data_IF_094843488454
#
_entry.id   IF_094843488454
#
_cell.length_a   1.000
_cell.length_b   1.000
_cell.length_c   1.000
_cell.angle_alpha   90.00
_cell.angle_beta   90.00
_cell.angle_gamma   90.00
#
_symmetry.space_group_name_H-M   'P 1'
#
loop_
_entity.id
_entity.type
_entity.pdbx_description
1 polymer ?
#
# COMPACT_ATOMS: atom_id res chain seq x y z
N UNK A 1 25.33 4.75 1.58
CA UNK A 1 24.09 3.82 2.18
C UNK A 1 23.57 3.82 1.33
N UNK A 2 22.85 2.31 1.22
CA UNK A 2 21.66 2.14 0.17
C UNK A 2 20.17 2.11 0.98
N UNK A 3 19.67 3.01 -0.16
CA UNK A 3 17.92 3.18 0.86
C UNK A 3 17.62 2.13 0.23
N UNK A 4 16.56 1.05 0.76
CA UNK A 4 15.72 -0.01 0.69
C UNK A 4 13.92 0.57 0.28
N UNK A 5 13.78 0.71 -0.72
CA UNK A 5 12.15 0.99 -0.19
C UNK A 5 11.43 0.07 -0.87
N UNK A 6 10.40 -0.99 0.02
CA UNK A 6 9.15 -1.68 -0.39
C UNK A 6 8.45 -1.48 -1.01
N UNK A 7 7.56 -1.70 -2.05
CA UNK A 7 6.46 -1.13 -2.53
C UNK A 7 5.62 -2.38 -2.87
N UNK A 8 4.53 -2.21 -2.06
CA UNK A 8 2.99 -3.30 -1.87
C UNK A 8 2.31 -3.02 -3.33
N UNK A 9 2.33 -3.31 -4.33
CA UNK A 9 0.93 -3.41 -5.31
C UNK A 9 -0.19 -3.63 -4.70
N UNK A 10 -1.45 -2.77 -4.36
CA UNK A 10 -2.57 -3.17 -4.17
C UNK A 10 -3.59 -3.13 -4.87
N UNK A 11 -4.41 -3.62 -5.59
CA UNK A 11 -5.73 -3.11 -6.01
C UNK A 11 -6.64 -4.41 -5.89
N UNK A 12 -8.23 -3.71 -5.76
CA UNK A 12 -9.36 -4.74 -5.32
C UNK A 12 -9.97 -5.73 -6.54
N UNK A 13 -9.18 -5.53 -7.94
CA UNK A 13 -9.62 -6.19 -8.71
C UNK A 13 -8.65 -7.37 -8.69
N UNK A 14 -9.55 -8.49 -7.88
CA UNK A 14 -9.18 -10.26 -8.05
C UNK A 14 -10.04 -10.81 -9.01
N UNK A 15 -9.88 -11.04 -9.86
CA UNK A 15 -10.86 -12.39 -10.47
C UNK A 15 -11.03 -13.35 -9.55
N UNK A 16 -10.05 -14.19 -8.76
CA UNK A 16 -10.10 -15.54 -8.33
C UNK A 16 -10.34 -14.97 -7.00
N UNK A 17 -10.26 -14.06 -6.23
CA UNK A 17 -10.36 -14.09 -4.96
C UNK A 17 -10.69 -12.19 -5.18
N UNK A 18 -11.83 -11.71 -5.39
CA UNK A 18 -11.98 -10.23 -5.47
C UNK A 18 -11.98 -9.86 -3.85
N UNK A 19 -11.16 -8.58 -3.84
CA UNK A 19 -11.36 -7.50 -2.46
C UNK A 19 -10.05 -8.42 -1.40
N UNK A 20 -9.38 -9.42 -2.19
CA UNK A 20 -8.61 -10.17 -1.27
C UNK A 20 -7.48 -9.11 -0.20
N UNK A 21 -7.12 -8.13 -1.02
CA UNK A 21 -6.36 -7.10 -0.46
C UNK A 21 -6.67 -6.55 1.14
N UNK A 22 -7.95 -6.06 0.81
CA UNK A 22 -8.89 -5.91 2.42
C UNK A 22 -9.25 -6.87 2.65
N UNK A 23 -9.17 -8.12 2.69
CA UNK A 23 -10.11 -9.32 3.27
C UNK A 23 -9.30 -9.46 4.31
N UNK A 24 -10.19 -9.78 5.70
CA UNK A 24 -9.62 -9.80 6.81
C UNK A 24 -9.06 -10.88 7.25
N UNK A 25 -8.22 -10.76 7.85
CA UNK A 25 -7.34 -12.57 8.31
C UNK A 25 -6.94 -12.19 9.51
N UNK A 26 -7.91 -12.09 10.93
CA UNK A 26 -7.85 -12.07 11.88
C UNK A 26 -8.33 -10.46 12.23
N UNK A 27 -8.08 -9.69 13.04
CA UNK A 27 -8.56 -8.37 13.50
C UNK A 27 -8.00 -7.29 12.32
N UNK A 28 -7.35 -7.56 11.43
CA UNK A 28 -6.51 -7.25 9.93
C UNK A 28 -6.95 -7.32 8.92
N UNK A 29 -6.94 -6.25 7.77
CA UNK A 29 -7.45 -6.69 6.68
C UNK A 29 -5.43 -7.28 6.26
N UNK A 30 -5.38 -8.02 5.20
CA UNK A 30 -4.52 -8.67 4.96
C UNK A 30 -3.27 -7.68 4.54
N UNK A 31 -3.80 -6.22 3.47
CA UNK A 31 -2.84 -5.57 3.15
C UNK A 31 -1.89 -4.79 4.95
N UNK A 32 -2.96 -4.66 5.66
CA UNK A 32 -2.37 -4.39 7.13
C UNK A 32 -0.88 -5.42 7.77
N UNK A 33 -1.69 -6.43 7.29
CA UNK A 33 -0.73 -7.86 7.88
C UNK A 33 0.77 -7.50 7.34
N UNK A 34 0.71 -7.39 5.77
CA UNK A 34 1.99 -7.22 5.11
C UNK A 34 2.52 -5.92 5.60
N UNK A 35 2.04 -4.98 5.66
CA UNK A 35 2.88 -3.66 6.27
C UNK A 35 3.34 -3.65 7.74
N UNK A 36 2.62 -4.47 8.31
CA UNK A 36 2.97 -5.21 9.78
C UNK A 36 4.18 -5.64 9.73
N UNK A 37 4.03 -6.72 8.60
CA UNK A 37 5.53 -7.66 8.71
C UNK A 37 6.72 -6.78 7.96
N UNK A 38 6.52 -6.01 7.11
CA UNK A 38 7.24 -5.11 6.01
C UNK A 38 8.15 -4.22 7.82
N UNK A 39 7.50 -3.84 8.41
CA UNK A 39 8.17 -2.30 9.37
C UNK A 39 8.93 -3.38 10.35
N UNK A 40 8.83 -4.74 10.68
CA UNK A 40 10.19 -5.58 11.42
C UNK A 40 11.16 -6.12 10.62
N UNK A 41 11.51 -5.25 9.17
CA UNK A 41 12.53 -5.94 9.09
C UNK A 41 13.76 -4.45 9.04
N UNK A 42 14.26 -4.51 9.25
CA UNK A 42 15.49 -3.52 10.17
C UNK A 42 16.01 -2.77 8.44
N UNK A 43 15.99 -3.43 7.72
CA UNK A 43 17.10 -3.53 6.28
C UNK A 43 15.79 -2.41 5.13
N UNK A 44 15.03 -2.32 5.58
CA UNK A 44 13.70 -1.42 4.79
C UNK A 44 13.88 -0.12 5.21
N UNK A 45 13.55 0.89 4.70
CA UNK A 45 13.77 2.43 5.15
C UNK A 45 12.23 3.22 4.61
N UNK A 46 11.90 2.33 3.79
CA UNK A 46 10.69 2.97 3.72
C UNK A 46 9.38 1.86 3.00
N UNK A 47 8.34 2.07 3.25
CA UNK A 47 7.24 1.22 2.53
C UNK A 47 6.40 2.08 1.82
N UNK A 48 5.86 1.75 0.38
CA UNK A 48 4.77 2.48 -0.52
C UNK A 48 4.03 1.45 -0.66
N UNK A 49 2.90 1.93 -0.45
CA UNK A 49 1.71 0.94 -0.46
C UNK A 49 0.76 1.91 -2.33
N UNK A 50 1.05 0.95 -3.63
CA UNK A 50 1.15 1.78 -4.67
C UNK A 50 -0.68 1.20 -5.40
N UNK A 51 -1.19 2.17 -5.34
CA UNK A 51 -2.75 1.79 -6.05
C UNK A 51 -2.99 2.25 -6.93
N UNK A 52 -4.13 2.13 -8.48
CA UNK A 52 -4.68 2.55 -9.18
C UNK A 52 -5.58 3.74 -8.75
N UNK A 53 -5.51 4.57 -9.49
CA UNK A 53 -6.63 5.22 -10.08
C UNK A 53 -7.96 5.12 -9.94
N UNK A 54 -8.21 4.19 -10.10
CA UNK A 54 -9.42 3.49 -10.18
C UNK A 54 -10.27 3.70 -9.00
N UNK A 55 -11.61 3.95 -9.36
CA UNK A 55 -12.50 4.32 -7.64
C UNK A 55 -12.82 2.89 -7.13
N UNK A 56 -12.47 1.70 -8.05
CA UNK A 56 -12.65 0.48 -6.72
C UNK A 56 -11.54 -0.07 -6.01
N UNK A 57 -10.81 0.91 -6.12
CA UNK A 57 -9.35 0.81 -5.15
C UNK A 57 -9.26 1.94 -4.02
N UNK A 58 -10.39 3.36 -4.10
CA UNK A 58 -10.45 4.16 -3.17
C UNK A 58 -10.82 3.10 -1.59
N UNK A 59 -11.19 2.14 -1.80
CA UNK A 59 -11.09 1.82 -0.36
C UNK A 59 -9.81 0.99 0.44
N UNK A 60 -8.49 0.58 -0.32
CA UNK A 60 -7.13 0.71 -0.02
C UNK A 60 -6.43 2.00 0.84
N UNK A 61 -7.00 3.35 -0.14
CA UNK A 61 -6.87 4.96 0.29
C UNK A 61 -7.68 5.06 1.33
N UNK A 62 -8.76 4.52 1.53
CA UNK A 62 -9.20 4.88 2.83
C UNK A 62 -8.81 4.22 3.93
N UNK A 63 -8.39 3.26 3.99
CA UNK A 63 -7.54 2.49 4.85
C UNK A 63 -6.13 3.17 5.21
N UNK A 64 -5.37 3.30 4.18
CA UNK A 64 -3.98 4.05 4.47
C UNK A 64 -4.55 4.91 5.43
N UNK A 65 -5.49 5.71 5.08
CA UNK A 65 -5.79 7.48 5.62
C UNK A 65 -6.10 7.00 6.92
N UNK A 66 -7.11 5.94 7.42
CA UNK A 66 -7.56 5.79 8.82
C UNK A 66 -6.22 5.53 9.43
N UNK A 67 -5.58 4.31 8.93
CA UNK A 67 -3.99 4.30 9.94
C UNK A 67 -2.94 5.23 10.03
N UNK A 68 -3.47 6.34 9.67
CA UNK A 68 -2.21 6.66 9.03
C UNK A 68 -1.17 7.22 8.38
N UNK A 69 -1.39 6.13 7.49
CA UNK A 69 -0.06 6.01 6.05
C UNK A 69 -0.22 6.71 5.33
N UNK A 70 1.03 8.03 5.55
CA UNK A 70 1.34 9.18 4.72
C UNK A 70 1.87 8.58 3.54
N UNK A 71 2.30 7.17 3.34
CA UNK A 71 3.58 6.65 2.17
C UNK A 71 2.34 5.91 1.03
N UNK A 72 1.17 5.87 1.57
CA UNK A 72 0.12 5.21 0.60
C UNK A 72 0.18 6.25 -0.92
N UNK A 73 0.86 5.71 -1.91
CA UNK A 73 0.68 6.76 -3.32
C UNK A 73 -0.49 5.51 -3.92
N UNK A 74 -1.64 6.59 -4.50
CA UNK A 74 -2.30 6.27 -5.52
C UNK A 74 -1.09 7.03 -7.16
N UNK A 75 -0.91 5.67 -7.31
CA UNK A 75 0.17 6.21 -8.77
C UNK A 75 -1.34 6.76 -9.90
N UNK A 76 -1.01 8.08 -9.33
CA UNK A 76 -1.73 8.50 -10.64
C UNK A 76 -0.53 8.77 -12.36
N UNK A 77 -1.23 8.01 -13.06
CA UNK A 77 -0.35 8.59 -14.47
C UNK A 77 -0.31 8.87 -14.66
N UNK A 78 -0.23 10.31 -13.60
CA UNK A 78 0.20 11.85 -14.39
C UNK A 78 0.42 12.54 -12.97
N UNK A 79 2.00 12.44 -12.76
CA UNK A 79 2.32 13.47 -11.98
C UNK A 79 2.66 12.72 -10.31
N UNK A 80 4.05 12.26 -10.12
CA UNK A 80 4.56 12.14 -8.85
C UNK A 80 6.12 12.10 -8.54
N UNK A 81 6.46 13.15 -9.36
CA UNK A 81 7.64 13.01 -9.33
C UNK A 81 8.83 13.94 -8.45
N UNK A 82 8.14 14.39 -7.73
CA UNK A 82 8.75 15.08 -6.45
C UNK A 82 8.65 14.88 -4.91
N UNK A 83 7.50 14.09 -4.79
CA UNK A 83 6.78 13.47 -3.64
C UNK A 83 7.77 11.80 -2.93
N UNK A 84 8.44 11.56 -4.00
CA UNK A 84 8.60 9.89 -3.70
C UNK A 84 9.71 9.36 -3.06
N UNK A 85 10.75 10.80 -4.08
CA UNK A 85 12.29 10.55 -3.84
C UNK A 85 12.85 11.91 -3.27
N UNK A 86 12.61 11.90 -2.34
CA UNK A 86 12.95 13.06 -1.26
C UNK A 86 13.12 12.17 -0.13
#
# INVERSE_FOLDING_TARGET
MKNITAIIQARMSSSRLPGKVLMPLGDVPILELIIRRLRLVERIDAIIVATSDGVEDDPIVQLCAIRGWRWCVVIYTMFLPDLIWQ
#
